data_IF_611595802953
#
_entry.id   IF_611595802953
#
_cell.length_a   1.000
_cell.length_b   1.000
_cell.length_c   1.000
_cell.angle_alpha   90.00
_cell.angle_beta   90.00
_cell.angle_gamma   90.00
#
_symmetry.space_group_name_H-M   'P 1'
#
loop_
_entity.id
_entity.type
_entity.pdbx_description
1 polymer ?
#
# COMPACT_ATOMS: atom_id res chain seq x y z
N UNK A 1 -23.19 -14.30 -32.64
CA UNK A 1 -21.92 -14.98 -32.68
C UNK A 1 -20.73 -14.73 -31.77
N UNK A 2 -20.23 -15.82 -31.33
CA UNK A 2 -18.74 -15.35 -30.33
C UNK A 2 -17.81 -15.75 -31.90
N UNK A 3 -17.20 -14.21 -31.45
CA UNK A 3 -15.82 -14.02 -32.67
C UNK A 3 -14.58 -14.92 -32.30
N UNK A 4 -14.38 -15.30 -33.38
CA UNK A 4 -12.99 -16.33 -33.32
C UNK A 4 -12.26 -16.15 -32.44
N UNK A 5 -10.98 -16.69 -31.66
CA UNK A 5 -10.74 -16.02 -30.51
C UNK A 5 -9.05 -15.35 -31.82
N UNK A 6 -9.23 -14.08 -31.96
CA UNK A 6 -7.92 -13.42 -32.55
C UNK A 6 -6.84 -13.59 -32.49
N UNK A 7 -5.77 -14.37 -32.75
CA UNK A 7 -4.18 -14.41 -32.23
C UNK A 7 -3.54 -13.38 -31.51
N UNK A 8 -3.44 -13.52 -30.32
CA UNK A 8 -2.59 -12.13 -29.50
C UNK A 8 -1.37 -12.39 -30.15
N UNK A 9 -0.52 -11.06 -30.61
CA UNK A 9 0.83 -10.82 -30.85
C UNK A 9 1.79 -11.78 -29.83
N UNK A 10 2.68 -12.15 -30.24
CA UNK A 10 4.07 -12.74 -29.56
C UNK A 10 4.55 -11.44 -28.64
N UNK A 11 4.76 -11.34 -27.21
CA UNK A 11 5.40 -10.80 -26.25
C UNK A 11 4.61 -9.29 -25.87
N UNK A 12 3.15 -10.19 -26.06
CA UNK A 12 1.95 -9.20 -25.57
C UNK A 12 1.25 -10.25 -24.53
N UNK A 13 1.31 -9.70 -23.15
CA UNK A 13 0.65 -10.67 -22.38
C UNK A 13 -0.76 -10.07 -21.83
N UNK A 14 -2.27 -10.17 -21.40
CA UNK A 14 -3.16 -10.00 -20.90
C UNK A 14 -3.13 -11.07 -19.76
N UNK A 15 -2.50 -9.91 -18.77
CA UNK A 15 -2.67 -10.39 -17.12
C UNK A 15 -2.26 -12.12 -16.69
N UNK A 16 -1.81 -12.46 -15.61
CA UNK A 16 -0.93 -13.26 -15.44
C UNK A 16 -2.54 -14.03 -14.39
N UNK A 17 -3.09 -15.30 -14.56
CA UNK A 17 -3.72 -16.23 -13.56
C UNK A 17 -3.08 -16.51 -12.69
N UNK A 18 -4.30 -16.25 -11.54
CA UNK A 18 -3.86 -17.03 -10.08
C UNK A 18 -4.16 -18.14 -10.27
N UNK A 19 -2.87 -18.84 -9.65
CA UNK A 19 -2.78 -20.09 -9.05
C UNK A 19 -4.48 -20.71 -8.42
N UNK A 20 -4.68 -22.01 -8.71
CA UNK A 20 -6.33 -22.12 -9.00
C UNK A 20 -6.96 -22.14 -7.53
N UNK A 21 -5.83 -22.31 -6.36
CA UNK A 21 -6.27 -22.64 -4.70
C UNK A 21 -6.84 -20.90 -4.17
N UNK A 22 -6.03 -19.89 -4.80
CA UNK A 22 -5.79 -18.48 -4.64
C UNK A 22 -7.13 -17.62 -4.96
N UNK A 23 -8.15 -17.22 -3.66
CA UNK A 23 -9.62 -16.64 -3.88
C UNK A 23 -8.86 -14.86 -4.55
N UNK A 24 -9.59 -14.39 -5.21
CA UNK A 24 -9.29 -12.88 -5.65
C UNK A 24 -10.54 -12.58 -4.45
N UNK A 25 -10.15 -10.96 -4.68
CA UNK A 25 -11.59 -10.25 -3.05
C UNK A 25 -12.86 -10.12 -4.30
N UNK A 26 -12.79 -10.53 -5.72
CA UNK A 26 -14.02 -10.53 -5.88
C UNK A 26 -14.50 -11.75 -6.41
N UNK A 27 -13.98 -13.09 -6.05
CA UNK A 27 -14.17 -14.09 -5.93
C UNK A 27 -15.87 -14.74 -4.59
N UNK A 28 -16.49 -15.47 -4.79
CA UNK A 28 -17.17 -15.95 -3.54
C UNK A 28 -16.70 -15.87 -2.02
N UNK A 29 -15.45 -16.72 -2.24
CA UNK A 29 -14.69 -17.07 -0.29
C UNK A 29 -13.62 -15.51 -0.69
N UNK A 30 -13.37 -14.72 -1.77
CA UNK A 30 -12.69 -13.49 -0.81
C UNK A 30 -13.52 -12.53 -0.34
N UNK A 31 -14.86 -12.22 -1.06
CA UNK A 31 -15.92 -11.44 -0.61
C UNK A 31 -16.19 -11.73 1.03
N UNK A 32 -16.37 -13.09 0.78
CA UNK A 32 -16.50 -14.08 2.24
C UNK A 32 -15.45 -13.27 3.82
N UNK A 33 -14.53 -13.45 3.31
CA UNK A 33 -13.50 -12.78 3.98
C UNK A 33 -13.01 -12.01 4.15
N UNK A 34 -12.71 -10.80 3.44
CA UNK A 34 -13.32 -9.40 3.16
C UNK A 34 -14.35 -9.04 4.52
N UNK A 35 -15.22 -9.71 4.15
CA UNK A 35 -16.60 -9.16 4.94
C UNK A 35 -16.42 -9.64 6.98
N UNK A 36 -15.57 -10.53 6.61
CA UNK A 36 -15.49 -11.07 8.15
C UNK A 36 -14.18 -10.38 8.90
N UNK A 37 -13.56 -10.03 8.15
CA UNK A 37 -12.10 -9.14 8.32
C UNK A 37 -12.46 -7.42 8.91
N UNK A 38 -13.31 -7.43 8.13
CA UNK A 38 -14.67 -5.63 8.27
C UNK A 38 -15.12 -6.15 9.31
N UNK A 39 -16.29 -6.84 9.77
CA UNK A 39 -16.94 -7.58 10.64
C UNK A 39 -16.03 -6.98 11.98
N UNK A 40 -14.83 -7.70 12.06
CA UNK A 40 -13.46 -7.95 13.24
C UNK A 40 -13.38 -6.57 13.39
N UNK A 41 -13.19 -5.67 12.85
CA UNK A 41 -12.67 -4.22 12.62
C UNK A 41 -11.17 -4.25 12.38
N UNK A 42 -10.67 -5.38 11.55
CA UNK A 42 -9.40 -5.33 10.74
C UNK A 42 -8.89 -4.75 10.21
N UNK A 43 -9.95 -5.17 8.67
CA UNK A 43 -10.18 -4.44 7.50
C UNK A 43 -10.36 -3.17 7.13
N UNK A 44 -10.72 -1.84 8.45
CA UNK A 44 -11.06 -0.94 8.08
C UNK A 44 -10.38 0.10 6.65
N UNK A 45 -8.69 0.02 6.90
CA UNK A 45 -8.10 0.68 6.49
C UNK A 45 -8.20 0.71 4.51
N UNK A 46 -9.52 -0.82 4.66
CA UNK A 46 -9.36 -1.10 3.25
C UNK A 46 -10.19 0.36 2.19
N UNK A 47 -11.36 0.73 3.13
CA UNK A 47 -12.32 1.87 2.67
C UNK A 47 -11.55 2.86 2.27
N UNK A 48 -10.97 3.45 2.85
CA UNK A 48 -9.86 4.98 2.24
C UNK A 48 -9.50 4.89 1.27
N UNK A 49 -8.46 3.57 1.22
CA UNK A 49 -7.20 2.90 0.43
C UNK A 49 -8.07 2.85 -0.64
N UNK A 50 -9.33 2.41 -0.80
CA UNK A 50 -9.93 2.02 -2.23
C UNK A 50 -10.70 3.45 -3.02
N UNK A 51 -11.07 4.66 -2.07
CA UNK A 51 -11.08 5.29 -3.01
C UNK A 51 -10.13 6.35 -3.50
N UNK A 52 -8.63 5.19 -3.17
CA UNK A 52 -7.48 6.35 -3.71
C UNK A 52 -6.95 5.17 -4.53
N UNK A 53 -7.77 4.54 -5.13
CA UNK A 53 -7.02 3.04 -5.05
C UNK A 53 -6.77 3.28 -7.08
N UNK A 54 -5.38 3.53 -7.59
CA UNK A 54 -4.96 3.51 -8.56
C UNK A 54 -4.05 2.68 -9.56
N UNK A 55 -4.31 2.44 -10.65
CA UNK A 55 -3.45 1.70 -11.44
C UNK A 55 -2.31 2.17 -12.15
N UNK A 56 -0.69 2.01 -11.48
CA UNK A 56 0.79 1.87 -11.93
C UNK A 56 0.63 3.01 -13.41
N UNK A 57 1.48 3.72 -13.19
CA UNK A 57 1.16 4.17 -14.91
C UNK A 57 2.36 3.95 -15.72
N UNK A 58 3.35 3.57 -15.04
CA UNK A 58 4.68 2.36 -15.39
C UNK A 58 4.58 1.06 -14.71
N UNK A 59 4.88 -0.28 -15.32
CA UNK A 59 4.92 -1.51 -14.63
C UNK A 59 5.90 -1.24 -13.59
N UNK A 60 6.88 -0.23 -13.66
CA UNK A 60 8.16 -0.43 -12.33
C UNK A 60 7.44 0.56 -11.67
N UNK A 61 6.32 1.15 -11.32
CA UNK A 61 5.95 2.53 -10.70
C UNK A 61 5.42 2.27 -9.44
N UNK A 62 4.88 0.88 -8.97
CA UNK A 62 4.44 0.16 -7.95
C UNK A 62 4.56 0.74 -6.63
N UNK A 63 6.15 1.46 -6.60
CA UNK A 63 6.46 2.06 -5.32
C UNK A 63 5.85 3.33 -5.21
N UNK A 64 5.77 4.18 -6.17
CA UNK A 64 5.24 5.56 -6.32
C UNK A 64 4.01 5.22 -6.37
N UNK A 65 3.27 4.85 -6.95
CA UNK A 65 1.68 4.29 -6.92
C UNK A 65 1.05 4.43 -5.52
N UNK A 66 1.84 3.02 -4.54
CA UNK A 66 1.72 2.78 -3.24
C UNK A 66 2.02 4.05 -2.55
N UNK A 67 2.68 5.26 -2.61
CA UNK A 67 3.38 6.34 -1.87
C UNK A 67 2.03 7.41 -1.95
N UNK A 68 1.87 7.51 -3.51
CA UNK A 68 0.49 8.51 -3.55
C UNK A 68 -1.22 7.96 -3.36
N UNK A 69 -0.78 7.01 -3.65
CA UNK A 69 -2.48 6.35 -2.72
C UNK A 69 -2.44 6.40 -0.88
N UNK A 70 -1.18 6.13 -0.38
CA UNK A 70 -1.17 6.51 0.88
C UNK A 70 -1.22 8.09 1.21
N UNK A 71 -0.32 8.72 0.43
CA UNK A 71 -0.92 10.36 0.74
C UNK A 71 -1.99 10.87 0.53
N UNK A 72 -2.48 10.20 -0.38
CA UNK A 72 -3.90 10.87 -0.65
C UNK A 72 -5.11 10.39 0.49
N UNK A 73 -4.83 9.21 0.89
CA UNK A 73 -5.50 8.25 1.57
C UNK A 73 -5.34 9.17 3.27
N UNK A 74 -4.16 9.66 3.38
CA UNK A 74 -4.20 10.67 4.73
C UNK A 74 -4.18 12.48 4.26
N UNK A 75 -4.88 12.86 2.96
CA UNK A 75 -5.38 13.88 3.02
C UNK A 75 -4.00 15.07 2.96
N UNK A 76 -2.83 14.14 2.93
CA UNK A 76 -1.99 15.43 2.46
C UNK A 76 -1.83 16.11 1.21
N UNK A 77 -1.58 17.16 1.60
CA UNK A 77 -1.60 18.54 0.42
C UNK A 77 -0.41 18.53 -0.27
N UNK A 78 -0.07 18.10 -1.95
CA UNK A 78 1.06 18.32 -2.62
C UNK A 78 1.61 19.50 -2.67
N UNK A 79 0.83 20.90 -2.16
CA UNK A 79 1.23 22.05 -2.14
C UNK A 79 1.74 22.13 -3.98
N UNK A 80 1.04 22.12 -4.76
CA UNK A 80 1.18 21.75 -6.19
C UNK A 80 0.03 21.28 -7.09
N UNK A 81 0.38 22.12 -7.87
CA UNK A 81 -1.23 21.71 -8.99
C UNK A 81 -0.30 20.81 -9.68
N UNK A 82 -1.78 19.41 -9.85
CA UNK A 82 -1.92 18.45 -10.36
C UNK A 82 -2.69 18.59 -11.60
N UNK A 83 -3.67 19.15 -12.05
CA UNK A 83 -4.52 19.40 -13.45
C UNK A 83 -5.31 20.52 -12.97
N UNK A 84 -5.47 21.66 -13.95
CA UNK A 84 -6.07 22.73 -13.73
C UNK A 84 -5.89 23.80 -12.29
N UNK A 85 -6.98 23.41 -11.21
CA UNK A 85 -6.87 24.14 -10.15
C UNK A 85 -7.22 23.25 -9.31
N UNK A 86 -6.95 21.88 -9.44
CA UNK A 86 -6.82 21.08 -8.72
C UNK A 86 -5.57 20.62 -8.12
N UNK A 87 -5.19 20.43 -6.90
CA UNK A 87 -4.24 20.04 -5.94
C UNK A 87 -4.38 18.34 -5.01
N UNK A 88 -4.10 17.58 -6.04
CA UNK A 88 -3.74 16.41 -5.67
C UNK A 88 -2.51 15.62 -6.01
N UNK A 89 -1.91 14.13 -5.23
CA UNK A 89 -0.96 13.70 -5.82
C UNK A 89 -1.48 12.97 -6.86
N UNK A 90 -0.33 12.51 -7.45
CA UNK A 90 0.10 11.57 -8.92
C UNK A 90 1.69 11.33 -8.85
N UNK A 91 1.97 10.24 -9.55
CA UNK A 91 3.61 9.34 -9.65
C UNK A 91 4.69 10.62 -9.93
N UNK A 92 4.00 11.57 -10.69
CA UNK A 92 5.19 12.73 -11.18
C UNK A 92 5.42 13.94 -10.21
N UNK A 93 4.27 14.04 -9.21
CA UNK A 93 4.59 14.93 -8.00
C UNK A 93 5.90 14.34 -7.10
N UNK A 94 6.15 12.95 -7.15
CA UNK A 94 7.40 12.54 -6.15
C UNK A 94 8.70 13.21 -7.12
N UNK A 95 8.63 13.36 -7.98
CA UNK A 95 9.91 13.40 -8.90
C UNK A 95 10.40 14.45 -8.42
N UNK A 96 10.19 15.34 -7.42
CA UNK A 96 11.09 16.48 -6.89
C UNK A 96 12.08 16.63 -6.00
N UNK A 97 11.86 14.98 -5.39
CA UNK A 97 13.49 14.79 -4.70
C UNK A 97 13.39 13.20 -4.53
N UNK A 98 15.12 13.01 -4.25
CA UNK A 98 15.38 11.75 -3.95
C UNK A 98 15.43 10.38 -5.20
N UNK A 99 14.64 11.12 -6.48
CA UNK A 99 14.71 9.95 -7.70
C UNK A 99 14.67 10.83 -9.06
N UNK A 100 14.99 9.63 -9.96
CA UNK A 100 14.48 10.58 -11.39
C UNK A 100 13.89 9.69 -12.02
N UNK A 101 12.65 10.52 -12.62
CA UNK A 101 11.41 9.34 -12.86
C UNK A 101 11.86 8.32 -13.96
N UNK A 102 13.07 8.59 -14.82
CA UNK A 102 12.90 7.84 -16.23
C UNK A 102 13.68 6.79 -15.56
N UNK A 103 14.85 6.96 -14.67
CA UNK A 103 15.32 5.98 -13.89
C UNK A 103 14.29 5.04 -13.31
N UNK A 104 13.61 5.09 -12.43
CA UNK A 104 12.44 4.53 -11.71
C UNK A 104 11.31 3.87 -12.84
N UNK A 105 11.32 4.49 -13.98
CA UNK A 105 10.73 3.58 -15.08
C UNK A 105 11.45 2.08 -15.41
N UNK A 106 12.27 2.36 -15.59
CA UNK A 106 13.00 0.90 -15.49
C UNK A 106 13.57 -0.07 -14.40
N UNK A 107 13.65 0.44 -13.56
CA UNK A 107 14.25 0.06 -12.68
C UNK A 107 13.36 -0.34 -10.95
N UNK A 108 12.46 1.02 -11.10
CA UNK A 108 11.29 0.33 -9.58
C UNK A 108 12.31 1.47 -8.68
N UNK A 109 12.00 1.23 -7.03
CA UNK A 109 12.45 1.83 -6.33
C UNK A 109 12.80 0.61 -5.12
N UNK A 110 14.27 1.32 -4.29
CA UNK A 110 13.96 0.06 -2.80
C UNK A 110 12.99 0.63 -1.74
N UNK A 111 12.80 -0.07 -0.66
CA UNK A 111 12.46 0.41 0.46
C UNK A 111 12.99 1.87 1.12
N UNK A 112 14.13 1.61 0.97
CA UNK A 112 15.07 2.83 1.62
C UNK A 112 14.27 3.87 0.97
N UNK A 113 14.34 3.91 -0.71
CA UNK A 113 14.37 5.07 -1.54
C UNK A 113 12.67 5.77 -1.07
N UNK A 114 11.52 4.86 -1.13
CA UNK A 114 10.68 4.62 -0.83
C UNK A 114 10.31 5.40 0.71
N UNK A 115 10.92 4.91 1.46
CA UNK A 115 11.25 5.61 2.84
C UNK A 115 10.94 7.36 3.06
N UNK A 116 12.23 7.55 2.15
CA UNK A 116 13.14 8.95 2.20
C UNK A 116 11.89 9.61 1.18
N UNK A 117 11.34 9.27 -0.17
CA UNK A 117 10.22 9.98 -0.51
C UNK A 117 8.91 10.07 0.41
N UNK A 118 8.61 9.45 1.20
CA UNK A 118 7.72 9.01 1.77
C UNK A 118 7.69 10.23 3.03
N UNK A 119 9.06 10.32 3.51
CA UNK A 119 10.03 11.89 4.44
C UNK A 119 9.48 13.01 4.03
N UNK A 120 10.01 13.31 2.86
CA UNK A 120 9.92 14.07 1.36
C UNK A 120 8.66 14.97 1.66
N UNK A 121 7.38 13.81 1.96
CA UNK A 121 6.52 14.78 1.48
C UNK A 121 5.58 14.84 3.03
N UNK A 122 6.39 14.86 4.28
CA UNK A 122 5.34 14.94 5.03
C UNK A 122 4.84 13.73 6.41
N UNK A 123 5.75 12.27 5.89
CA UNK A 123 5.19 11.09 6.75
C UNK A 123 6.20 10.97 7.92
N UNK A 124 5.64 10.48 9.23
CA UNK A 124 6.43 9.53 9.87
C UNK A 124 6.73 8.46 8.86
N UNK A 125 8.01 8.02 9.25
CA UNK A 125 8.25 6.43 8.31
C UNK A 125 9.27 5.82 9.43
N UNK A 126 8.60 4.28 9.94
CA UNK A 126 9.34 3.48 9.95
C UNK A 126 9.77 1.91 8.88
N UNK A 127 11.04 1.84 8.63
CA UNK A 127 11.31 0.82 7.89
C UNK A 127 11.21 -0.38 8.49
N UNK A 128 10.76 -1.33 8.25
CA UNK A 128 10.82 -2.75 8.77
C UNK A 128 11.43 -3.80 8.45
N UNK A 129 13.08 -4.69 7.92
CA UNK A 129 13.56 -5.35 7.45
C UNK A 129 13.04 -6.75 7.92
N UNK A 130 13.23 -8.12 6.96
CA UNK A 130 13.02 -9.01 7.47
C UNK A 130 14.47 -9.68 8.19
N UNK A 131 14.15 -10.42 9.55
CA UNK A 131 15.64 -10.80 9.92
C UNK A 131 15.98 -12.12 8.93
N UNK A 132 17.56 -11.74 8.87
CA UNK A 132 18.40 -12.71 7.70
C UNK A 132 18.32 -14.28 8.68
N UNK A 133 18.27 -14.32 10.25
CA UNK A 133 18.26 -15.22 10.83
C UNK A 133 17.05 -16.26 10.61
N UNK A 134 16.87 -17.41 10.31
CA UNK A 134 16.30 -17.84 9.86
C UNK A 134 14.81 -17.82 8.56
N UNK A 135 14.37 -18.79 7.69
CA UNK A 135 13.21 -18.26 6.98
C UNK A 135 12.25 -19.06 7.82
N UNK A 136 11.67 -17.99 8.60
CA UNK A 136 10.74 -18.02 9.49
C UNK A 136 9.56 -18.51 7.93
N UNK A 137 8.68 -19.68 7.56
CA UNK A 137 7.69 -19.65 6.75
C UNK A 137 6.65 -18.23 7.45
N UNK A 138 6.48 -17.26 6.10
CA UNK A 138 5.77 -16.05 6.48
C UNK A 138 4.17 -16.74 6.30
N UNK A 139 4.02 -17.03 7.09
CA UNK A 139 2.66 -18.28 7.22
C UNK A 139 1.99 -17.45 7.78
N UNK A 140 0.75 -16.76 6.95
CA UNK A 140 -0.09 -15.66 7.29
C UNK A 140 -1.25 -16.75 8.40
N UNK A 141 -0.83 -18.08 8.73
CA UNK A 141 -1.64 -18.30 9.94
C UNK A 141 -1.67 -17.75 10.87
N UNK A 142 -2.44 -17.01 11.80
CA UNK A 142 -2.88 -17.12 13.12
C UNK A 142 -2.56 -18.03 13.54
N UNK A 143 -1.60 -18.77 13.97
CA UNK A 143 -0.92 -19.92 15.09
C UNK A 143 -0.45 -19.24 16.39
N UNK A 144 -1.15 -19.12 17.42
CA UNK A 144 -0.69 -19.00 18.78
C UNK A 144 0.75 -19.73 18.70
N UNK A 145 2.01 -19.51 18.79
CA UNK A 145 2.95 -19.81 18.89
C UNK A 145 3.36 -19.59 20.61
N UNK A 146 3.67 -20.33 21.51
CA UNK A 146 4.11 -20.16 22.98
C UNK A 146 5.51 -20.35 23.02
N UNK A 147 6.06 -19.35 22.81
CA UNK A 147 7.64 -19.52 23.44
C UNK A 147 8.16 -17.74 23.44
N UNK A 148 8.44 -17.13 24.67
CA UNK A 148 9.19 -16.06 25.48
C UNK A 148 8.54 -14.85 24.50
N UNK A 149 8.46 -13.77 25.42
CA UNK A 149 7.61 -12.48 25.29
C UNK A 149 8.21 -10.97 24.05
N UNK A 150 7.62 -11.74 22.71
CA UNK A 150 6.50 -10.62 22.23
C UNK A 150 7.17 -9.20 22.50
N UNK A 151 7.78 -9.34 21.40
CA UNK A 151 8.44 -8.24 20.27
C UNK A 151 7.65 -7.88 19.14
N UNK A 152 7.91 -8.85 18.42
CA UNK A 152 6.49 -9.17 17.44
C UNK A 152 5.30 -9.02 17.64
N UNK A 153 5.01 -9.45 18.25
CA UNK A 153 3.26 -9.96 18.83
C UNK A 153 3.13 -8.81 19.66
N UNK A 154 4.17 -8.15 20.49
CA UNK A 154 3.28 -6.42 20.69
C UNK A 154 3.80 -5.58 19.27
N UNK A 155 4.67 -5.98 18.56
CA UNK A 155 4.42 -5.18 17.65
C UNK A 155 3.26 -5.16 16.45
N UNK A 156 2.92 -6.73 16.13
CA UNK A 156 1.48 -6.69 15.43
C UNK A 156 0.12 -6.26 16.72
N UNK A 157 0.61 -6.26 17.61
CA UNK A 157 -0.89 -5.96 18.44
C UNK A 157 -0.49 -4.63 18.35
N UNK A 158 0.58 -3.73 18.48
CA UNK A 158 0.52 -1.97 18.40
C UNK A 158 -0.01 -2.52 16.91
N UNK A 159 0.66 -2.64 15.76
CA UNK A 159 -0.16 -1.98 14.52
C UNK A 159 -1.41 -2.30 14.55
N UNK A 160 -1.79 -3.47 15.35
CA UNK A 160 -3.44 -3.69 15.10
C UNK A 160 -3.95 -2.56 15.90
N UNK A 161 -3.68 -2.18 17.19
CA UNK A 161 -3.88 -1.44 18.13
C UNK A 161 -3.80 0.30 16.79
N UNK A 162 -2.75 0.59 16.48
CA UNK A 162 -2.57 1.78 15.53
C UNK A 162 -4.10 1.57 14.48
N UNK A 163 -4.07 0.18 13.72
CA UNK A 163 -4.85 0.32 12.97
C UNK A 163 -6.39 0.42 13.59
N UNK A 164 -6.92 0.02 14.74
CA UNK A 164 -7.81 0.35 15.37
C UNK A 164 -8.12 1.99 16.18
N UNK A 165 -7.02 2.59 16.17
CA UNK A 165 -6.96 3.94 16.44
C UNK A 165 -7.45 4.23 15.48
N UNK A 166 -7.30 4.24 14.42
CA UNK A 166 -7.76 4.93 12.89
C UNK A 166 -9.16 4.36 12.82
N UNK A 167 -9.47 3.59 13.19
CA UNK A 167 -10.98 2.99 12.72
C UNK A 167 -12.11 3.72 13.85
N UNK A 168 -11.41 4.17 14.86
CA UNK A 168 -12.57 4.54 16.17
C UNK A 168 -12.97 5.40 16.08
N UNK A 169 -12.15 6.80 15.49
CA UNK A 169 -12.08 8.27 15.66
C UNK A 169 -12.12 8.56 14.22
N UNK A 170 -11.57 7.69 13.17
CA UNK A 170 -11.66 8.77 12.16
C UNK A 170 -10.99 9.62 11.84
N UNK A 171 -9.91 10.42 12.75
CA UNK A 171 -8.68 11.36 13.03
C UNK A 171 -7.60 11.25 12.34
N UNK A 172 -6.71 11.58 11.27
CA UNK A 172 -5.60 11.48 11.42
C UNK A 172 -4.91 12.18 12.96
N UNK A 173 -4.03 11.22 13.05
CA UNK A 173 -3.31 11.49 14.52
C UNK A 173 -2.99 13.06 14.82
N UNK A 174 -3.40 13.97 15.53
CA UNK A 174 -2.85 15.35 15.67
C UNK A 174 -1.39 15.28 15.32
N UNK A 175 -1.37 15.60 14.60
CA UNK A 175 0.20 16.63 13.77
C UNK A 175 0.78 16.48 14.75
N UNK A 176 2.04 15.42 14.50
CA UNK A 176 3.61 15.56 15.49
C UNK A 176 3.93 17.11 15.03
N UNK A 177 4.15 18.02 16.41
CA UNK A 177 4.01 18.85 16.55
C UNK A 177 5.20 20.41 15.99
N UNK A 178 4.59 21.54 15.39
CA UNK A 178 5.17 21.89 14.86
C UNK A 178 5.44 23.09 13.40
N UNK A 179 4.36 23.14 12.89
CA UNK A 179 4.10 24.47 12.21
C UNK A 179 3.17 25.74 13.24
N UNK A 180 3.50 26.24 13.88
CA UNK A 180 2.51 27.79 14.40
C UNK A 180 2.27 28.05 12.90
N UNK A 181 1.07 28.71 12.39
CA UNK A 181 0.42 29.51 11.67
C UNK A 181 1.12 30.13 10.72
#
# INVERSE_FOLDING_TARGET
>A
MPTSPRAVPQGVFYQKTLPDDEPTVCSKEGRRRLSEAMADGHAYPFLPLMCQFKTQDQPAYCGLTTLIMTLNTLGIDPWRTWRGVWRWYDENHLGACCINLEEVASEGISIDTFACLARCNGLGVQVRRPSLEEPSECSTTATESTAEPNLDAQFLQGFRDTVKSWTSDGRLLESCGGLDK
#
